data_IF_668661842640
#
_entry.id   IF_668661842640
#
_cell.length_a   1.000
_cell.length_b   1.000
_cell.length_c   1.000
_cell.angle_alpha   90.00
_cell.angle_beta   90.00
_cell.angle_gamma   90.00
#
_symmetry.space_group_name_H-M   'P 1'
#
loop_
_entity.id
_entity.type
_entity.pdbx_description
1 polymer ?
#
# COMPACT_ATOMS: atom_id res chain seq x y z
N UNK A 1 8.08 14.12 -25.66
CA UNK A 1 7.90 12.82 -25.38
C UNK A 1 6.81 12.20 -24.54
N UNK A 2 5.56 11.84 -24.63
CA UNK A 2 4.65 11.78 -24.23
C UNK A 2 4.36 10.57 -22.83
N UNK A 3 4.00 11.48 -21.72
CA UNK A 3 4.06 10.83 -20.41
C UNK A 3 3.41 9.35 -20.53
N UNK A 4 2.44 9.39 -21.29
CA UNK A 4 1.58 8.26 -22.05
C UNK A 4 2.32 6.54 -22.02
N UNK A 5 3.41 7.00 -22.50
CA UNK A 5 4.06 5.71 -22.91
C UNK A 5 4.96 5.32 -21.79
N UNK A 6 5.56 5.98 -20.92
CA UNK A 6 6.11 5.34 -19.70
C UNK A 6 5.00 4.45 -18.74
N UNK A 7 3.42 5.13 -18.12
CA UNK A 7 2.65 4.54 -17.44
C UNK A 7 2.56 3.02 -18.54
N UNK A 8 2.12 3.20 -20.17
CA UNK A 8 1.82 1.95 -20.24
C UNK A 8 2.98 0.54 -20.36
N UNK A 9 4.50 0.98 -20.58
CA UNK A 9 5.10 0.22 -19.68
C UNK A 9 5.36 -0.21 -18.89
N UNK A 10 5.00 0.39 -17.28
CA UNK A 10 4.91 0.07 -16.61
C UNK A 10 3.93 -0.93 -16.06
N UNK A 11 2.46 -1.38 -16.32
CA UNK A 11 1.74 -2.10 -16.38
C UNK A 11 2.26 -3.02 -17.15
N UNK A 12 2.87 -3.44 -17.78
CA UNK A 12 3.56 -4.84 -18.46
C UNK A 12 4.12 -5.60 -17.43
N UNK A 13 4.74 -5.04 -16.56
CA UNK A 13 5.66 -6.23 -15.23
C UNK A 13 4.91 -6.62 -14.84
N UNK A 14 3.68 -5.63 -14.23
CA UNK A 14 2.27 -6.12 -13.01
C UNK A 14 2.03 -8.12 -12.94
N UNK A 15 2.12 -8.18 -14.64
CA UNK A 15 1.36 -9.59 -14.29
C UNK A 15 2.66 -10.90 -14.91
N UNK A 16 3.95 -10.68 -14.04
CA UNK A 16 4.75 -11.57 -14.18
C UNK A 16 4.58 -12.56 -13.92
N UNK A 17 4.89 -14.23 -14.18
CA UNK A 17 4.93 -15.73 -13.99
C UNK A 17 5.21 -16.12 -12.75
N UNK A 18 4.51 -16.66 -11.82
CA UNK A 18 4.92 -17.40 -10.03
C UNK A 18 5.87 -17.94 -10.59
N UNK A 19 7.29 -17.91 -10.29
CA UNK A 19 8.63 -18.62 -10.33
C UNK A 19 8.18 -19.96 -9.56
N UNK A 20 8.49 -21.01 -10.53
CA UNK A 20 8.84 -22.67 -10.01
C UNK A 20 9.36 -22.81 -8.71
N UNK A 21 8.97 -22.80 -7.70
CA UNK A 21 9.02 -22.97 -6.53
C UNK A 21 9.37 -24.80 -6.16
N UNK A 22 8.52 -25.33 -6.83
CA UNK A 22 8.52 -26.65 -6.81
C UNK A 22 9.44 -27.16 -6.57
N UNK A 23 10.59 -26.96 -6.72
CA UNK A 23 11.75 -27.78 -7.32
C UNK A 23 13.06 -27.29 -6.29
N UNK A 24 12.54 -26.18 -5.48
CA UNK A 24 13.27 -26.23 -4.24
C UNK A 24 13.49 -26.34 -2.74
N UNK A 25 12.27 -27.87 -3.02
CA UNK A 25 12.44 -28.57 -1.86
C UNK A 25 13.15 -29.99 -2.18
N UNK A 26 14.23 -30.89 -1.47
CA UNK A 26 14.63 -31.29 -1.82
C UNK A 26 14.28 -32.69 -0.87
N UNK A 27 14.05 -34.13 -1.69
CA UNK A 27 13.31 -35.36 -1.21
C UNK A 27 13.42 -35.55 0.37
N UNK A 28 14.70 -34.97 0.59
CA UNK A 28 15.11 -34.88 1.99
C UNK A 28 14.25 -34.26 2.86
N UNK A 29 14.12 -32.83 2.26
CA UNK A 29 13.42 -31.71 3.43
C UNK A 29 11.83 -31.87 3.02
N UNK A 30 11.12 -32.86 2.35
CA UNK A 30 10.01 -33.36 2.35
C UNK A 30 9.79 -34.58 3.27
N UNK A 31 10.75 -35.28 3.70
CA UNK A 31 10.51 -36.73 4.45
C UNK A 31 10.94 -35.77 6.00
N UNK A 32 11.27 -34.68 5.96
CA UNK A 32 12.13 -33.89 7.31
C UNK A 32 11.02 -33.66 8.03
N UNK A 33 11.35 -34.15 9.78
CA UNK A 33 10.28 -33.59 10.47
C UNK A 33 10.03 -32.59 10.31
N UNK A 34 8.99 -31.86 10.65
CA UNK A 34 8.37 -30.60 10.75
C UNK A 34 9.26 -30.08 12.45
N UNK A 35 9.67 -28.49 12.09
CA UNK A 35 10.02 -28.20 13.47
C UNK A 35 8.82 -27.74 14.80
N UNK A 36 9.65 -28.30 16.00
CA UNK A 36 8.98 -27.98 16.97
C UNK A 36 8.37 -26.38 17.07
N UNK A 37 6.97 -26.13 17.23
CA UNK A 37 6.29 -25.21 17.53
C UNK A 37 6.79 -24.09 18.56
N UNK A 38 7.68 -23.06 18.68
CA UNK A 38 7.67 -22.61 19.97
C UNK A 38 6.75 -21.17 19.88
N UNK A 39 6.38 -21.10 21.46
CA UNK A 39 5.26 -20.19 21.96
C UNK A 39 5.48 -18.77 21.21
N UNK A 40 4.59 -17.86 20.67
CA UNK A 40 4.97 -16.83 20.55
C UNK A 40 5.22 -15.55 21.13
N UNK A 41 4.39 -15.81 22.07
CA UNK A 41 4.45 -14.89 22.95
C UNK A 41 6.11 -14.41 23.59
N UNK A 42 6.58 -15.27 24.23
CA UNK A 42 7.96 -15.04 24.85
C UNK A 42 8.89 -14.51 24.36
N UNK A 43 8.46 -14.72 22.47
CA UNK A 43 9.17 -14.54 21.74
C UNK A 43 8.87 -12.87 21.26
N UNK A 44 8.15 -12.53 21.17
CA UNK A 44 7.68 -10.78 21.15
C UNK A 44 7.64 -10.28 22.09
N UNK A 45 7.74 -10.66 23.49
CA UNK A 45 8.06 -10.03 24.55
C UNK A 45 9.50 -9.82 24.63
N UNK A 46 10.80 -10.56 24.08
CA UNK A 46 11.97 -10.63 24.01
C UNK A 46 12.44 -9.33 22.67
N UNK A 47 11.28 -9.12 21.94
CA UNK A 47 11.76 -8.65 20.53
C UNK A 47 11.82 -6.78 21.21
N UNK A 48 12.98 -6.31 21.21
CA UNK A 48 13.49 -4.98 21.87
C UNK A 48 12.83 -4.39 20.62
N UNK A 49 11.67 -3.28 21.05
CA UNK A 49 11.13 -2.82 20.28
C UNK A 49 10.75 -2.95 19.07
N UNK A 50 9.60 -2.95 18.17
CA UNK A 50 9.32 -3.09 16.45
C UNK A 50 10.00 -1.62 15.90
N UNK A 51 11.01 -1.81 14.93
CA UNK A 51 12.48 -1.33 14.70
C UNK A 51 12.31 -0.36 14.66
N UNK A 52 12.59 0.92 15.58
CA UNK A 52 13.08 2.41 15.45
C UNK A 52 12.75 2.79 13.89
N UNK A 53 11.30 3.40 13.95
CA UNK A 53 10.92 3.79 12.34
C UNK A 53 11.95 5.05 12.31
N UNK A 54 12.90 4.85 10.90
CA UNK A 54 14.26 5.83 11.00
C UNK A 54 13.66 6.89 11.07
N UNK A 55 13.80 7.90 11.57
CA UNK A 55 13.39 9.61 11.50
C UNK A 55 12.94 10.01 9.93
N UNK A 56 14.15 9.83 9.34
CA UNK A 56 13.83 9.47 7.59
C UNK A 56 12.31 8.91 7.23
N UNK A 57 11.79 7.92 7.30
CA UNK A 57 10.56 7.49 7.36
C UNK A 57 9.30 8.42 7.96
N UNK A 58 9.57 9.15 9.23
CA UNK A 58 8.77 9.95 9.54
C UNK A 58 8.79 11.45 9.16
N UNK A 59 9.77 11.94 8.46
CA UNK A 59 9.32 12.57 7.65
C UNK A 59 8.75 13.00 6.35
N UNK A 60 8.93 11.60 5.52
CA UNK A 60 8.72 11.19 4.15
C UNK A 60 6.52 11.17 4.64
N UNK A 61 6.48 10.34 5.65
CA UNK A 61 5.20 10.32 6.06
C UNK A 61 4.47 11.79 6.46
N UNK A 62 5.02 12.74 7.18
CA UNK A 62 4.91 13.84 7.50
C UNK A 62 4.34 15.52 6.33
N UNK A 63 5.29 15.14 4.91
CA UNK A 63 5.31 15.49 4.17
C UNK A 63 4.14 15.05 2.91
N UNK A 64 4.04 13.94 3.56
CA UNK A 64 2.71 13.23 2.36
C UNK A 64 1.28 13.65 3.27
N UNK A 65 1.23 13.70 4.31
CA UNK A 65 0.37 14.44 5.20
C UNK A 65 0.13 15.65 5.25
N UNK A 66 0.87 16.73 4.88
CA UNK A 66 0.43 18.41 4.94
C UNK A 66 -0.08 18.29 3.11
N UNK A 67 0.64 17.28 2.43
CA UNK A 67 0.26 17.24 0.89
C UNK A 67 -1.13 17.13 0.81
N UNK A 68 -1.99 16.12 1.43
CA UNK A 68 -2.79 15.56 1.34
C UNK A 68 -3.93 16.39 2.18
N UNK A 69 -3.92 17.45 3.56
CA UNK A 69 -4.55 18.27 3.71
C UNK A 69 -4.32 19.12 2.70
N UNK A 70 -3.54 19.79 2.40
CA UNK A 70 -3.34 20.80 1.34
C UNK A 70 -4.57 20.47 0.36
N UNK A 71 -4.55 19.51 -0.34
CA UNK A 71 -5.36 18.54 -1.32
C UNK A 71 -6.63 18.86 -0.79
N UNK A 72 -7.33 18.34 0.20
CA UNK A 72 -8.34 18.67 0.72
C UNK A 72 -8.69 19.62 0.61
N UNK A 73 -8.19 20.82 1.57
CA UNK A 73 -8.68 21.74 1.89
C UNK A 73 -9.00 22.56 0.31
N UNK A 74 -7.97 22.34 -1.08
CA UNK A 74 -8.59 22.97 -1.86
C UNK A 74 -9.78 22.07 -2.41
N UNK A 75 -9.93 21.04 -2.01
CA UNK A 75 -11.25 19.88 -2.21
C UNK A 75 -12.69 20.59 -1.68
N UNK A 76 -12.71 21.41 -0.83
CA UNK A 76 -13.77 21.62 0.21
C UNK A 76 -13.97 22.66 0.24
N UNK A 77 -13.99 23.36 -0.85
CA UNK A 77 -14.24 24.34 -2.22
C UNK A 77 -15.85 23.94 -2.32
N UNK A 78 -16.57 24.96 -3.26
CA UNK A 78 -17.64 24.33 -3.39
C UNK A 78 -17.91 24.27 -5.03
N UNK A 79 -17.48 22.83 -5.53
CA UNK A 79 -17.14 22.34 -6.80
C UNK A 79 -18.50 22.54 -7.32
N UNK A 80 -19.71 22.88 -7.02
CA UNK A 80 -20.66 23.25 -8.09
C UNK A 80 -20.97 24.57 -7.80
N UNK A 81 -21.51 25.59 -9.07
CA UNK A 81 -21.93 26.39 -8.91
C UNK A 81 -23.50 26.63 -8.22
N UNK A 82 -23.82 27.52 -8.03
CA UNK A 82 -25.26 27.69 -7.28
C UNK A 82 -26.62 27.00 -8.16
N UNK A 83 -26.21 27.44 -9.85
CA UNK A 83 -26.91 26.60 -10.54
C UNK A 83 -26.78 24.86 -10.87
N UNK A 84 -25.62 24.65 -10.80
CA UNK A 84 -25.56 22.95 -10.49
C UNK A 84 -26.07 22.41 -9.44
N UNK A 85 -26.12 23.33 -7.73
CA UNK A 85 -26.70 22.93 -6.62
C UNK A 85 -28.18 22.79 -7.08
N UNK A 86 -28.74 23.39 -7.71
CA UNK A 86 -30.19 24.09 -7.99
C UNK A 86 -30.81 22.77 -8.73
N UNK A 87 -30.15 22.79 -10.08
CA UNK A 87 -30.24 21.19 -10.72
C UNK A 87 -30.23 20.20 -10.11
N UNK A 88 -29.32 19.81 -9.47
CA UNK A 88 -28.99 18.42 -8.97
C UNK A 88 -30.37 18.86 -7.16
N UNK A 89 -30.78 19.45 -6.94
CA UNK A 89 -32.05 19.31 -5.85
C UNK A 89 -32.95 19.19 -6.77
N UNK A 90 -33.45 19.54 -7.53
CA UNK A 90 -34.91 19.64 -8.48
C UNK A 90 -35.02 18.32 -9.24
N UNK A 91 -33.55 17.55 -9.50
CA UNK A 91 -33.87 15.74 -10.24
C UNK A 91 -33.53 14.76 -9.05
N UNK A 92 -33.94 15.23 -7.81
CA UNK A 92 -34.07 14.69 -6.40
C UNK A 92 -35.29 14.28 -6.20
N UNK A 93 -35.87 15.00 -6.22
CA UNK A 93 -37.45 15.44 -5.85
C UNK A 93 -38.56 14.53 -6.93
#
# INVERSE_FOLDING_TARGET
MKPHCLIFALGLGACTTFPQLDHTVTPALEEAAYPALVPLAPIVAQATTPGVVPAQANAALDARISRLRARAARLRGSVLTGRERQRLAQGLQ
#
